data_IF_885997850769
#
_entry.id   IF_885997850769
#
_cell.length_a   1.000
_cell.length_b   1.000
_cell.length_c   1.000
_cell.angle_alpha   90.00
_cell.angle_beta   90.00
_cell.angle_gamma   90.00
#
_symmetry.space_group_name_H-M   'P 1'
#
loop_
_entity.id
_entity.type
_entity.pdbx_description
1 polymer ?
#
# COMPACT_ATOMS: atom_id res chain seq x y z
N UNK A 1 16.09 -10.37 7.17
CA UNK A 1 14.98 -9.53 7.67
C UNK A 1 15.42 -8.22 8.22
N UNK A 2 15.43 -7.10 7.13
CA UNK A 2 16.27 -5.55 7.78
C UNK A 2 14.96 -5.01 8.46
N UNK A 3 15.12 -4.31 9.32
CA UNK A 3 14.42 -3.24 9.79
C UNK A 3 15.16 -2.21 9.27
N UNK A 4 14.96 -2.01 8.07
CA UNK A 4 15.85 -0.69 7.96
C UNK A 4 15.50 0.98 8.95
N UNK A 5 16.27 0.97 9.78
CA UNK A 5 16.08 2.45 10.61
C UNK A 5 14.86 3.48 9.71
N UNK A 6 14.13 4.05 9.87
CA UNK A 6 13.27 5.18 9.32
C UNK A 6 14.22 6.18 9.37
N UNK A 7 15.40 6.14 9.98
CA UNK A 7 15.92 7.79 9.87
C UNK A 7 15.52 8.56 9.02
N UNK A 8 15.00 9.64 9.17
CA UNK A 8 15.15 10.73 8.11
C UNK A 8 15.38 10.29 6.60
N UNK A 9 14.68 10.51 5.47
CA UNK A 9 14.79 10.22 4.44
C UNK A 9 15.47 11.45 4.29
N UNK A 10 16.71 11.72 4.24
CA UNK A 10 17.78 12.78 3.74
C UNK A 10 17.04 13.16 2.17
N UNK A 11 16.66 14.83 2.25
CA UNK A 11 16.37 15.00 0.85
C UNK A 11 17.04 15.04 -0.37
N UNK A 12 18.25 14.78 -0.07
CA UNK A 12 19.33 14.28 -1.49
C UNK A 12 19.20 13.00 -1.43
N UNK A 13 18.90 11.95 -0.60
CA UNK A 13 18.17 10.57 -0.75
C UNK A 13 17.03 10.51 -1.85
N UNK A 14 16.14 11.35 -1.18
CA UNK A 14 14.82 11.26 -1.50
C UNK A 14 14.79 11.89 -3.21
N UNK A 15 15.93 12.64 -3.47
CA UNK A 15 16.05 13.59 -5.15
C UNK A 15 15.91 12.65 -6.23
N UNK A 16 17.12 11.70 -5.56
CA UNK A 16 17.70 10.35 -6.64
C UNK A 16 16.02 9.23 -7.17
N UNK A 17 15.57 8.74 -5.89
CA UNK A 17 14.03 8.39 -5.72
C UNK A 17 12.55 8.51 -6.61
N UNK A 18 12.57 9.69 -5.87
CA UNK A 18 11.17 10.88 -6.15
C UNK A 18 11.55 12.01 -6.57
N UNK A 19 12.21 12.65 -7.55
CA UNK A 19 12.45 13.83 -8.60
C UNK A 19 11.65 14.83 -8.63
N UNK A 20 10.29 14.31 -8.70
CA UNK A 20 8.73 14.86 -8.70
C UNK A 20 8.26 15.07 -7.38
N UNK A 21 8.16 14.48 -6.58
CA UNK A 21 7.85 14.87 -4.89
C UNK A 21 9.43 16.21 -4.87
N UNK A 22 10.01 16.09 -4.64
CA UNK A 22 10.99 17.15 -4.15
C UNK A 22 11.12 18.40 -5.23
N UNK A 23 10.82 18.04 -6.27
CA UNK A 23 10.34 19.54 -6.63
C UNK A 23 8.81 20.41 -6.15
N UNK A 24 8.18 19.38 -5.24
CA UNK A 24 6.80 20.22 -4.94
C UNK A 24 7.23 20.51 -3.61
N UNK A 25 7.11 21.89 -3.56
CA UNK A 25 7.68 22.57 -2.17
C UNK A 25 6.35 22.02 -1.21
N UNK A 26 4.85 21.91 -1.25
CA UNK A 26 4.13 21.28 -0.56
C UNK A 26 4.51 20.52 -0.06
N UNK A 27 4.94 19.06 -1.30
CA UNK A 27 4.71 17.89 -0.58
C UNK A 27 6.27 17.91 0.43
N UNK A 28 7.29 18.28 -0.27
CA UNK A 28 8.69 18.94 0.69
C UNK A 28 8.24 18.76 2.44
N UNK A 29 7.37 20.13 2.26
CA UNK A 29 6.69 20.71 3.62
C UNK A 29 6.02 19.93 4.22
N UNK A 30 4.94 19.23 3.57
CA UNK A 30 4.36 18.11 4.22
C UNK A 30 4.92 16.83 4.50
N UNK A 31 6.01 16.17 4.03
CA UNK A 31 6.90 15.07 4.60
C UNK A 31 7.94 15.95 5.57
N UNK A 32 8.34 16.83 5.96
CA UNK A 32 9.13 17.38 6.72
C UNK A 32 7.50 17.80 8.10
N UNK A 33 6.75 18.09 8.34
CA UNK A 33 5.71 18.55 9.11
C UNK A 33 4.48 17.52 8.78
N UNK A 34 4.79 16.21 8.75
CA UNK A 34 3.73 15.29 8.82
C UNK A 34 2.98 14.46 9.97
N UNK A 35 3.18 14.48 10.93
CA UNK A 35 3.08 14.54 12.27
C UNK A 35 1.78 15.90 12.33
N UNK A 36 1.83 16.95 11.91
CA UNK A 36 1.15 18.69 12.27
C UNK A 36 -0.01 17.85 12.14
N UNK A 37 -0.75 17.37 10.78
CA UNK A 37 -2.64 17.14 10.78
C UNK A 37 -2.73 15.97 11.64
N UNK A 38 -1.92 15.17 12.42
CA UNK A 38 -2.56 14.59 13.24
C UNK A 38 -2.41 15.07 14.73
N UNK A 39 -1.30 16.19 14.65
CA UNK A 39 -1.48 16.99 16.05
C UNK A 39 -3.14 17.56 16.07
N UNK A 40 -3.07 18.40 15.28
CA UNK A 40 -4.09 18.84 14.78
C UNK A 40 -5.56 18.23 14.97
N UNK A 41 -5.46 17.22 14.19
CA UNK A 41 -6.65 16.66 14.29
C UNK A 41 -6.73 15.78 15.78
N UNK A 42 -5.43 15.50 16.55
CA UNK A 42 -6.17 15.39 18.20
C UNK A 42 -6.45 16.66 18.85
N UNK A 43 -5.93 17.52 18.74
CA UNK A 43 -6.70 19.17 19.15
C UNK A 43 -8.07 19.09 18.83
N UNK A 44 -8.68 19.04 18.13
CA UNK A 44 -9.71 19.10 17.48
C UNK A 44 -10.87 18.14 18.26
N UNK A 45 -10.18 16.72 17.76
CA UNK A 45 -10.92 15.79 18.53
C UNK A 45 -11.35 15.93 20.05
N UNK A 46 -10.23 15.88 20.60
CA UNK A 46 -10.07 16.14 22.12
C UNK A 46 -11.19 17.84 22.56
N UNK A 47 -11.03 18.61 21.68
CA UNK A 47 -12.02 19.98 22.35
C UNK A 47 -13.37 19.85 22.04
N UNK A 48 -13.69 18.74 21.00
CA UNK A 48 -15.29 18.87 20.25
C UNK A 48 -15.18 17.45 20.98
N UNK A 49 -15.48 16.51 21.22
CA UNK A 49 -15.25 15.20 22.03
C UNK A 49 -14.79 14.60 23.20
N UNK A 50 -13.81 15.70 23.94
CA UNK A 50 -13.06 15.06 24.93
C UNK A 50 -12.08 13.82 24.37
N UNK A 51 -12.09 12.86 25.44
CA UNK A 51 -11.13 11.89 25.60
C UNK A 51 -11.40 10.79 24.92
N UNK A 52 -12.70 10.01 24.70
CA UNK A 52 -13.11 8.97 24.00
C UNK A 52 -13.02 9.38 22.65
N UNK A 53 -13.16 10.54 22.17
CA UNK A 53 -13.37 10.86 20.94
C UNK A 53 -11.19 10.93 20.40
N UNK A 54 -10.52 11.56 21.11
CA UNK A 54 -9.23 11.53 20.78
C UNK A 54 -8.81 9.81 20.95
N UNK A 55 -9.07 8.93 21.87
CA UNK A 55 -8.31 7.49 22.00
C UNK A 55 -9.28 6.82 20.55
N UNK A 56 -10.28 7.03 20.28
CA UNK A 56 -11.16 6.28 18.98
C UNK A 56 -10.63 6.71 18.06
N UNK A 57 -10.57 8.17 17.41
CA UNK A 57 -10.30 9.21 16.31
C UNK A 57 -8.87 9.20 15.74
N UNK A 58 -7.83 9.09 17.29
CA UNK A 58 -6.77 8.91 16.62
C UNK A 58 -5.70 7.26 17.66
N UNK A 59 -5.77 7.40 18.47
CA UNK A 59 -5.02 6.38 18.75
C UNK A 59 -5.07 4.88 18.11
N UNK A 60 -6.85 4.41 18.77
CA UNK A 60 -7.42 3.31 17.64
C UNK A 60 -7.07 3.33 16.56
N UNK A 61 -7.57 4.24 15.78
CA UNK A 61 -7.43 4.43 14.24
C UNK A 61 -6.01 3.94 13.83
N UNK A 62 -4.98 4.92 14.47
CA UNK A 62 -3.61 5.08 14.07
C UNK A 62 -3.27 3.02 14.33
N UNK A 63 -3.35 2.48 14.97
CA UNK A 63 -2.89 1.48 15.90
C UNK A 63 -4.01 0.60 14.82
N UNK A 64 -5.13 0.46 14.31
CA UNK A 64 -5.94 -0.32 13.13
C UNK A 64 -4.79 -0.43 12.11
N UNK A 65 -4.98 1.15 11.29
CA UNK A 65 -4.13 1.21 10.18
C UNK A 65 -2.75 0.41 9.93
N UNK A 66 -2.41 0.84 11.20
CA UNK A 66 -0.44 0.21 11.29
C UNK A 66 -0.58 -1.38 11.47
N UNK A 67 -1.28 -1.87 11.71
CA UNK A 67 -2.43 -3.52 11.86
C UNK A 67 -2.33 -3.96 10.70
N UNK A 68 -3.30 -3.04 9.88
CA UNK A 68 -3.71 -3.45 8.63
C UNK A 68 -2.65 -3.61 7.31
N UNK A 69 -1.88 -2.28 7.74
CA UNK A 69 -0.32 -2.11 6.84
C UNK A 69 0.05 -3.54 7.03
N UNK A 70 0.80 -4.19 8.29
CA UNK A 70 1.94 -5.26 8.88
C UNK A 70 1.16 -6.74 8.39
N UNK A 71 -0.32 -6.38 8.21
CA UNK A 71 -1.07 -7.86 7.76
C UNK A 71 -0.92 -8.07 6.71
N UNK A 72 -0.85 -6.52 5.54
CA UNK A 72 -0.66 -6.65 4.25
C UNK A 72 0.78 -7.67 3.87
N UNK A 73 1.71 -6.85 4.72
CA UNK A 73 3.27 -7.35 4.43
C UNK A 73 3.39 -9.00 5.02
N UNK A 74 2.60 -9.42 6.26
CA UNK A 74 2.86 -10.34 6.64
C UNK A 74 2.28 -11.88 6.44
N UNK A 75 0.92 -11.47 6.38
CA UNK A 75 -0.11 -12.62 5.97
C UNK A 75 0.47 -12.98 4.45
N UNK A 76 0.16 -11.90 3.79
CA UNK A 76 0.16 -12.22 2.18
C UNK A 76 1.30 -12.98 1.41
N UNK A 77 2.65 -12.96 2.53
CA UNK A 77 3.73 -13.84 2.02
C UNK A 77 3.76 -15.07 2.79
N UNK A 78 3.05 -15.32 3.60
CA UNK A 78 2.54 -16.59 4.23
C UNK A 78 1.24 -17.25 3.82
N UNK A 79 0.15 -17.09 3.67
CA UNK A 79 -0.80 -17.55 3.69
C UNK A 79 -1.82 -16.94 2.07
N UNK A 80 -1.70 -17.45 1.38
CA UNK A 80 -3.13 -17.39 0.22
C UNK A 80 -2.44 -18.25 -1.21
N UNK A 81 -3.35 -17.36 -2.43
CA UNK A 81 -2.99 -18.32 -3.14
C UNK A 81 -2.19 -17.83 -4.32
N UNK A 82 -1.47 -17.67 -5.12
CA UNK A 82 -0.52 -17.47 -6.05
C UNK A 82 -0.57 -17.59 -7.32
N UNK A 83 -1.11 -16.77 -7.97
CA UNK A 83 -1.69 -16.54 -9.75
C UNK A 83 -0.01 -16.01 -10.89
N UNK A 84 1.01 -15.49 -10.03
CA UNK A 84 1.93 -15.00 -10.87
C UNK A 84 3.18 -15.32 -10.12
N UNK A 85 4.17 -15.99 -11.00
CA UNK A 85 5.56 -16.19 -10.28
C UNK A 85 6.19 -15.18 -9.83
N UNK A 86 6.03 -14.79 -9.07
CA UNK A 86 6.89 -13.82 -8.47
C UNK A 86 8.01 -14.51 -8.00
N UNK A 87 9.17 -13.42 -8.18
CA UNK A 87 10.68 -13.62 -7.16
C UNK A 87 10.23 -13.78 -5.54
N UNK A 88 9.28 -12.93 -4.98
CA UNK A 88 9.19 -13.12 -3.46
C UNK A 88 7.90 -14.55 -3.54
N UNK A 89 7.71 -14.25 -2.12
CA UNK A 89 6.72 -15.12 -1.60
C UNK A 89 4.99 -14.57 -1.15
N UNK A 90 5.43 -13.39 -2.42
CA UNK A 90 4.05 -12.73 -2.25
C UNK A 90 2.56 -13.67 -2.56
N UNK A 91 1.50 -13.38 -2.25
CA UNK A 91 0.22 -14.24 -2.32
C UNK A 91 -0.99 -13.60 -2.47
N UNK A 92 -2.15 -13.59 -3.09
CA UNK A 92 -3.30 -13.20 -2.69
C UNK A 92 -3.84 -13.84 -2.08
N UNK A 93 -4.52 -13.04 -0.70
CA UNK A 93 -5.53 -13.32 0.21
C UNK A 93 -6.46 -12.41 0.16
N UNK A 94 -7.80 -12.82 0.07
CA UNK A 94 -9.10 -12.57 -0.09
C UNK A 94 -9.51 -11.60 1.18
N UNK A 95 -8.89 -12.29 2.55
CA UNK A 95 -9.26 -11.55 3.95
C UNK A 95 -8.91 -10.39 4.03
N UNK A 96 -7.34 -10.87 3.82
CA UNK A 96 -6.68 -9.28 3.48
C UNK A 96 -7.23 -8.69 2.86
N UNK A 97 -7.41 -8.64 1.50
CA UNK A 97 -7.72 -7.44 0.63
C UNK A 97 -9.45 -6.92 0.73
N UNK A 98 -10.07 -8.12 2.05
CA UNK A 98 -11.63 -6.95 2.13
C UNK A 98 -10.87 -6.68 3.47
N UNK A 99 -10.15 -6.20 5.01
CA UNK A 99 -9.80 -5.60 5.47
C UNK A 99 -8.71 -4.38 5.13
N UNK A 100 -8.13 -4.69 3.99
CA UNK A 100 -7.48 -3.31 3.68
C UNK A 100 -7.14 -3.15 2.24
N UNK A 101 -8.49 -3.03 1.87
CA UNK A 101 -9.60 -2.56 0.53
C UNK A 101 -9.00 -2.86 -0.67
N UNK A 102 -8.63 -4.35 -0.46
CA UNK A 102 -7.79 -4.70 -1.87
C UNK A 102 -6.38 -4.57 -2.44
N UNK A 103 -5.77 -4.24 -1.03
CA UNK A 103 -3.98 -4.66 -0.93
C UNK A 103 -3.97 -5.57 -1.00
N UNK A 104 -4.62 -6.63 0.24
CA UNK A 104 -4.55 -7.93 -0.22
C UNK A 104 -4.30 -8.65 -1.17
N UNK A 105 -4.48 -7.91 -2.42
CA UNK A 105 -4.33 -8.84 -3.68
C UNK A 105 -2.33 -8.89 -3.78
N UNK A 106 -1.86 -9.10 -3.34
CA UNK A 106 -0.51 -8.90 -2.96
C UNK A 106 0.40 -9.52 -4.05
N UNK A 107 -0.07 -10.60 -4.33
CA UNK A 107 0.90 -11.33 -5.67
C UNK A 107 0.70 -10.74 -7.28
N UNK A 108 -0.47 -10.32 -7.23
CA UNK A 108 -0.98 -9.21 -8.18
C UNK A 108 -0.44 -8.06 -8.41
N UNK A 109 0.19 -7.11 -7.20
CA UNK A 109 0.31 -6.29 -6.56
C UNK A 109 2.31 -6.09 -7.30
N UNK A 110 2.70 -7.07 -7.10
CA UNK A 110 4.30 -7.48 -7.27
C UNK A 110 4.66 -8.24 -8.32
N UNK A 111 3.57 -8.68 -9.28
CA UNK A 111 3.62 -9.11 -10.50
C UNK A 111 3.51 -7.83 -11.50
N UNK A 112 2.93 -6.94 -10.93
CA UNK A 112 2.69 -5.61 -12.04
C UNK A 112 2.78 -4.16 -10.73
N UNK A 113 3.78 -3.80 -10.14
CA UNK A 113 4.38 -2.81 -9.30
C UNK A 113 3.83 -1.38 -9.62
N UNK A 114 3.20 -1.00 -11.18
CA UNK A 114 2.98 -0.11 -11.35
C UNK A 114 1.47 0.44 -11.68
N UNK A 115 0.89 -0.84 -11.43
CA UNK A 115 -0.99 -0.95 -11.54
C UNK A 115 -1.18 -0.25 -10.53
N UNK A 116 -2.40 0.59 -10.54
CA UNK A 116 -3.23 1.55 -9.61
C UNK A 116 -4.35 0.46 -8.80
N UNK A 117 -4.50 -0.60 -9.70
CA UNK A 117 -5.58 -1.67 -9.77
C UNK A 117 -4.47 -2.87 -9.38
N UNK A 118 -5.22 -3.53 -7.90
CA UNK A 118 -4.24 -4.95 -7.66
C UNK A 118 -5.70 -6.23 -7.91
N UNK A 119 -6.79 -5.64 -7.82
CA UNK A 119 -8.03 -6.73 -8.38
C UNK A 119 -7.82 -7.16 -9.48
N UNK A 120 -6.95 -7.96 -10.11
CA UNK A 120 -7.02 -8.01 -11.88
C UNK A 120 -8.38 -9.24 -12.44
N UNK A 121 -8.75 -10.42 -11.44
CA UNK A 121 -10.10 -10.44 -11.71
C UNK A 121 -10.69 -10.30 -11.37
N UNK A 122 -12.51 -10.67 -12.46
CA UNK A 122 -13.54 -9.89 -11.88
C UNK A 122 -14.04 -9.91 -10.34
N UNK A 123 -14.09 -11.00 -9.86
CA UNK A 123 -14.33 -11.75 -8.45
C UNK A 123 -13.23 -10.74 -7.24
N UNK A 124 -11.81 -10.60 -7.80
CA UNK A 124 -10.90 -9.72 -6.88
C UNK A 124 -11.65 -8.37 -6.72
N UNK A 125 -12.13 -8.09 -5.44
CA UNK A 125 -12.77 -6.71 -5.17
C UNK A 125 -11.80 -6.05 -4.87
N UNK A 126 -11.95 -5.19 -4.94
CA UNK A 126 -10.24 -4.02 -4.85
C UNK A 126 -11.23 -2.40 -4.95
N UNK A 127 -11.55 -2.25 -3.18
CA UNK A 127 -12.22 -0.88 -3.14
C UNK A 127 -11.43 0.37 -3.50
N UNK A 128 -10.11 0.36 -3.13
CA UNK A 128 -9.13 1.34 -3.47
C UNK A 128 -8.94 1.62 -4.99
N UNK A 129 -9.53 0.80 -5.91
CA UNK A 129 -9.16 0.78 -7.07
C UNK A 129 -10.66 1.49 -7.65
N UNK A 130 -11.87 1.12 -6.77
CA UNK A 130 -12.67 1.78 -7.24
C UNK A 130 -12.62 3.30 -7.06
N UNK A 131 -12.52 3.43 -5.89
CA UNK A 131 -11.73 4.99 -5.39
C UNK A 131 -11.26 5.80 -5.86
N UNK A 132 -9.94 5.42 -6.57
CA UNK A 132 -9.17 6.06 -7.93
C UNK A 132 -10.25 6.03 -9.23
N UNK A 133 -10.93 5.01 -9.58
CA UNK A 133 -11.93 5.36 -10.45
C UNK A 133 -12.96 6.43 -10.72
N UNK A 134 -13.61 6.20 -9.26
CA UNK A 134 -14.59 7.81 -8.94
C UNK A 134 -13.46 9.10 -9.22
N UNK A 135 -12.38 9.36 -8.07
CA UNK A 135 -11.52 10.35 -8.40
C UNK A 135 -11.29 10.82 -9.93
N UNK A 136 -11.10 9.73 -11.11
CA UNK A 136 -10.69 10.20 -12.41
C UNK A 136 -11.50 10.39 -12.98
N UNK A 137 -12.97 9.57 -12.45
CA UNK A 137 -14.61 10.61 -13.02
C UNK A 137 -14.74 11.89 -13.26
N UNK A 138 -14.19 12.52 -11.68
CA UNK A 138 -14.47 13.73 -11.58
C UNK A 138 -12.69 14.88 -11.86
N UNK A 139 -12.23 14.24 -12.37
CA UNK A 139 -11.24 14.92 -12.66
C UNK A 139 -9.91 14.96 -11.32
N UNK A 140 -9.94 14.86 -10.77
CA UNK A 140 -9.14 14.59 -9.32
C UNK A 140 -7.63 13.69 -9.62
N UNK A 141 -7.94 12.95 -10.26
CA UNK A 141 -6.82 11.76 -10.46
C UNK A 141 -6.63 11.52 -12.19
N UNK A 142 -5.61 12.12 -12.55
CA UNK A 142 -5.06 11.83 -14.03
C UNK A 142 -3.84 10.69 -14.23
N UNK A 143 -3.48 10.72 -15.30
CA UNK A 143 -2.48 9.35 -15.88
C UNK A 143 -2.78 7.97 -14.79
N UNK A 144 -3.91 7.71 -14.53
CA UNK A 144 -3.94 6.29 -13.70
C UNK A 144 -3.71 5.17 -14.70
N UNK A 145 -2.45 4.07 -14.48
CA UNK A 145 -2.03 3.13 -14.94
C UNK A 145 -2.79 1.73 -14.62
N UNK A 146 -2.63 0.75 -15.46
CA UNK A 146 -3.10 -0.33 -15.21
C UNK A 146 -2.42 -1.45 -15.68
N UNK A 147 -2.52 -2.70 -15.28
CA UNK A 147 -1.46 -3.83 -15.23
C UNK A 147 -1.96 -4.15 -16.95
N UNK A 148 -1.61 -4.43 -18.21
CA UNK A 148 -2.03 -4.94 -19.41
C UNK A 148 -1.89 -6.30 -19.35
N UNK A 149 -2.66 -7.30 -19.00
CA UNK A 149 -2.64 -8.41 -18.97
C UNK A 149 -1.84 -8.95 -20.33
N UNK A 150 -0.37 -9.29 -20.53
CA UNK A 150 -0.47 -10.04 -21.62
C UNK A 150 -1.05 -11.63 -21.81
N UNK A 151 -1.80 -11.81 -22.28
CA UNK A 151 -1.65 -13.47 -22.71
C UNK A 151 -0.87 -13.82 -22.16
N UNK A 152 0.32 -13.56 -22.89
CA UNK A 152 1.61 -14.74 -22.55
C UNK A 152 1.47 -14.82 -20.66
N UNK A 153 1.64 -15.77 -20.23
CA UNK A 153 1.61 -16.27 -19.07
C UNK A 153 2.88 -16.28 -18.65
N UNK A 154 3.85 -15.18 -17.92
CA UNK A 154 4.90 -15.14 -17.54
C UNK A 154 5.28 -16.82 -16.81
N UNK A 155 6.62 -17.23 -17.81
CA UNK A 155 6.92 -18.44 -17.77
C UNK A 155 6.90 -19.13 -16.32
N UNK A 156 6.65 -20.28 -15.66
CA UNK A 156 6.87 -20.62 -14.42
C UNK A 156 8.89 -20.30 -14.41
N UNK A 157 9.20 -19.68 -13.36
CA UNK A 157 10.58 -19.84 -13.18
C UNK A 157 10.87 -21.27 -12.26
N UNK A 158 11.79 -21.76 -13.20
CA UNK A 158 11.56 -23.20 -12.69
C UNK A 158 12.14 -23.25 -11.16
N UNK A 159 11.39 -24.21 -10.36
CA UNK A 159 11.65 -24.27 -8.61
C UNK A 159 13.36 -24.51 -9.08
N UNK A 160 14.12 -23.88 -8.01
CA UNK A 160 15.75 -24.32 -7.87
C UNK A 160 15.48 -25.88 -7.78
N UNK A 161 15.55 -26.86 -8.20
CA UNK A 161 16.49 -28.20 -7.86
C UNK A 161 16.11 -28.02 -6.01
N UNK A 162 15.53 -28.72 -5.22
CA UNK A 162 16.41 -29.00 -3.33
C UNK A 162 17.85 -29.74 -3.72
N UNK A 163 18.41 -29.36 -3.44
CA UNK A 163 19.79 -29.47 -3.10
C UNK A 163 19.44 -30.84 -2.04
N UNK A 164 19.48 -31.82 -1.67
CA UNK A 164 19.81 -33.06 -0.98
C UNK A 164 20.99 -32.83 -0.09
N UNK A 165 20.80 -32.23 0.80
CA UNK A 165 21.93 -32.98 2.36
C UNK A 165 21.77 -33.47 3.09
#
# INVERSE_FOLDING_TARGET
MLVGNATHCNIDDCSHYAPDICRDRFLVWLSKYHYLPLVILSILLLAFGGLPFLLWGVFFRVTMGLHATWMVNSLTHFWGSRRFATRDGSRNNWFVAALSFGEGWHNNHHAYPTSARHGLAWYEIDISWWEIRFLQTIGLATSVRRARLSLKLPTPVATPAKAHV
#
